data_IF_187650997342
#
_entry.id   IF_187650997342
#
_cell.length_a   1.000
_cell.length_b   1.000
_cell.length_c   1.000
_cell.angle_alpha   90.00
_cell.angle_beta   90.00
_cell.angle_gamma   90.00
#
_symmetry.space_group_name_H-M   'P 1'
#
loop_
_entity.id
_entity.type
_entity.pdbx_description
1 polymer ?
#
# COMPACT_ATOMS: atom_id res chain seq x y z
N UNK A 1 -64.77 62.04 43.07
CA UNK A 1 -63.84 60.91 42.80
C UNK A 1 -62.79 61.12 42.01
N UNK A 2 -61.71 60.15 42.81
CA UNK A 2 -60.75 60.69 42.93
C UNK A 2 -59.72 60.01 41.95
N UNK A 3 -59.37 60.59 40.92
CA UNK A 3 -58.34 59.86 39.97
C UNK A 3 -57.30 59.32 40.26
N UNK A 4 -56.81 58.21 40.24
CA UNK A 4 -55.78 57.25 40.45
C UNK A 4 -54.32 57.41 39.60
N UNK A 5 -53.75 58.00 40.09
CA UNK A 5 -52.34 58.55 39.29
C UNK A 5 -51.85 56.91 39.30
N UNK A 6 -51.67 56.33 38.44
CA UNK A 6 -50.10 54.92 37.82
C UNK A 6 -49.28 55.86 38.10
N UNK A 7 -48.32 56.10 39.26
CA UNK A 7 -47.18 56.47 38.82
C UNK A 7 -46.17 55.27 38.27
N UNK A 8 -45.53 54.54 37.06
CA UNK A 8 -45.17 54.04 36.73
C UNK A 8 -43.65 53.82 37.55
N UNK A 9 -43.70 52.70 37.79
CA UNK A 9 -41.85 52.59 38.56
C UNK A 9 -40.53 53.32 37.07
N UNK A 10 -40.02 53.95 37.23
CA UNK A 10 -39.52 54.52 35.96
C UNK A 10 -38.28 53.36 36.44
N UNK A 11 -37.63 52.60 35.19
CA UNK A 11 -36.56 52.04 35.14
C UNK A 11 -34.91 52.40 35.54
N UNK A 12 -34.87 52.17 36.88
CA UNK A 12 -33.37 52.99 37.55
C UNK A 12 -32.26 52.46 37.02
N UNK A 13 -30.92 53.34 37.16
CA UNK A 13 -29.85 53.11 36.65
C UNK A 13 -29.28 51.75 37.10
N UNK A 14 -29.58 50.65 38.46
CA UNK A 14 -29.35 49.67 38.67
C UNK A 14 -29.70 48.53 38.19
N UNK A 15 -31.09 48.63 37.66
CA UNK A 15 -31.83 47.27 36.82
C UNK A 15 -31.02 47.43 35.66
N UNK A 16 -30.21 48.69 35.31
CA UNK A 16 -29.97 48.59 33.69
C UNK A 16 -28.29 47.57 33.94
N UNK A 17 -27.71 48.37 35.11
CA UNK A 17 -26.14 47.45 35.12
C UNK A 17 -26.11 45.97 35.59
N UNK A 18 -27.35 45.69 36.74
CA UNK A 18 -27.65 43.96 36.22
C UNK A 18 -27.82 43.17 35.41
N UNK A 19 -28.73 43.68 34.55
CA UNK A 19 -28.98 43.00 32.98
C UNK A 19 -28.24 43.32 32.44
N UNK A 20 -26.71 44.30 32.20
CA UNK A 20 -25.75 44.62 31.41
C UNK A 20 -24.79 43.21 32.14
N UNK A 21 -24.74 43.32 33.26
CA UNK A 21 -23.67 42.53 34.03
C UNK A 21 -23.76 40.74 33.62
N UNK A 22 -25.55 40.29 33.53
CA UNK A 22 -26.02 39.34 33.57
C UNK A 22 -25.74 39.15 31.70
N UNK A 23 -26.03 39.83 31.45
CA UNK A 23 -25.86 39.69 29.37
C UNK A 23 -24.38 39.36 29.45
N UNK A 24 -23.48 39.94 29.71
CA UNK A 24 -21.25 40.22 29.74
C UNK A 24 -21.45 38.44 30.44
N UNK A 25 -21.91 38.57 31.49
CA UNK A 25 -21.88 36.73 31.97
C UNK A 25 -22.10 36.13 30.99
N UNK A 26 -23.42 35.96 30.19
CA UNK A 26 -24.03 34.81 29.52
C UNK A 26 -22.93 34.64 28.40
N UNK A 27 -22.75 35.77 27.70
CA UNK A 27 -21.86 36.25 26.35
C UNK A 27 -20.56 35.90 26.93
N UNK A 28 -20.03 35.84 27.80
CA UNK A 28 -18.54 35.30 28.29
C UNK A 28 -18.63 34.09 28.70
N UNK A 29 -19.43 33.40 28.69
CA UNK A 29 -19.70 31.88 29.27
C UNK A 29 -19.69 31.31 27.73
N UNK A 30 -20.79 31.72 26.88
CA UNK A 30 -20.90 31.45 25.43
C UNK A 30 -19.73 31.22 24.74
N UNK A 31 -18.45 32.40 24.72
CA UNK A 31 -17.64 32.73 23.96
C UNK A 31 -16.92 31.55 24.69
N UNK A 32 -16.55 31.47 26.26
CA UNK A 32 -15.95 30.24 26.82
C UNK A 32 -15.62 29.06 26.02
N UNK A 33 -17.43 28.62 26.26
CA UNK A 33 -17.79 27.12 25.82
C UNK A 33 -17.26 27.02 24.54
N UNK A 34 -17.58 27.90 23.56
CA UNK A 34 -17.42 27.95 22.18
C UNK A 34 -16.16 27.31 21.94
N UNK A 35 -14.99 28.47 22.24
CA UNK A 35 -13.81 27.91 22.19
C UNK A 35 -13.69 26.50 23.10
N UNK A 36 -14.04 25.97 24.19
CA UNK A 36 -13.96 24.71 24.37
C UNK A 36 -14.00 23.69 23.58
N UNK A 37 -15.13 24.12 22.91
CA UNK A 37 -16.16 23.08 22.29
C UNK A 37 -15.25 22.85 20.82
N UNK A 38 -15.17 23.63 20.26
CA UNK A 38 -13.90 24.05 19.06
C UNK A 38 -12.44 23.43 19.18
N UNK A 39 -11.98 23.82 20.68
CA UNK A 39 -10.36 22.85 20.97
C UNK A 39 -11.02 21.30 20.69
N UNK A 40 -11.91 20.87 21.41
CA UNK A 40 -12.19 19.54 21.15
C UNK A 40 -12.28 18.75 19.95
N UNK A 41 -13.29 19.49 19.03
CA UNK A 41 -13.35 19.04 17.88
C UNK A 41 -12.13 18.96 17.11
N UNK A 42 -11.49 20.18 17.10
CA UNK A 42 -9.73 19.89 16.76
C UNK A 42 -9.07 18.98 17.33
N UNK A 43 -9.00 19.00 18.29
CA UNK A 43 -8.35 17.45 18.98
C UNK A 43 -8.71 15.95 19.03
N UNK A 44 -10.13 15.76 18.87
CA UNK A 44 -10.55 14.79 18.04
C UNK A 44 -10.68 14.91 17.06
N UNK A 45 -10.53 15.70 15.76
CA UNK A 45 -10.25 15.17 14.64
C UNK A 45 -8.82 14.45 14.17
N UNK A 46 -7.52 15.41 14.92
CA UNK A 46 -6.43 15.17 14.47
C UNK A 46 -6.08 13.51 15.07
N UNK A 47 -6.57 13.26 16.31
CA UNK A 47 -6.61 12.04 16.75
C UNK A 47 -7.18 10.82 15.72
N UNK A 48 -7.90 11.21 15.28
CA UNK A 48 -8.82 10.25 14.55
C UNK A 48 -8.04 10.04 13.15
N UNK A 49 -7.45 11.27 12.81
CA UNK A 49 -6.75 11.05 11.54
C UNK A 49 -5.81 10.63 11.93
N UNK A 50 -4.70 10.90 12.95
CA UNK A 50 -3.58 9.91 13.29
C UNK A 50 -3.77 8.58 13.07
N UNK A 51 -5.12 8.49 13.86
CA UNK A 51 -5.06 6.86 14.18
C UNK A 51 -5.59 6.31 12.66
N UNK A 52 -6.32 7.09 11.75
CA UNK A 52 -6.53 6.22 10.62
C UNK A 52 -5.32 6.49 9.75
N UNK A 53 -3.92 7.04 9.29
CA UNK A 53 -2.76 6.87 8.76
C UNK A 53 -2.43 5.68 9.18
N UNK A 54 -2.02 5.80 10.66
CA UNK A 54 -1.12 4.61 11.57
C UNK A 54 -1.71 3.38 11.26
N UNK A 55 -3.19 3.23 11.09
CA UNK A 55 -3.94 1.64 10.47
C UNK A 55 -3.50 1.32 9.07
N UNK A 56 -3.30 2.55 8.01
CA UNK A 56 -2.76 2.51 6.93
C UNK A 56 -1.02 1.80 7.02
N UNK A 57 -0.10 2.86 7.77
CA UNK A 57 0.69 3.00 7.81
C UNK A 57 1.19 1.23 8.04
N UNK A 58 0.60 0.41 9.40
CA UNK A 58 0.50 -0.85 10.10
C UNK A 58 0.20 -1.81 8.97
N UNK A 59 -0.77 -1.26 8.28
CA UNK A 59 -1.35 -2.92 7.18
C UNK A 59 -0.14 -2.74 5.87
N UNK A 60 0.50 -1.56 5.26
CA UNK A 60 1.30 -1.81 4.54
C UNK A 60 2.90 -2.28 4.72
N UNK A 61 3.18 -2.01 5.88
CA UNK A 61 4.17 -3.04 6.69
C UNK A 61 3.65 -4.60 6.73
N UNK A 62 2.59 -4.72 7.03
CA UNK A 62 2.16 -5.90 7.18
C UNK A 62 2.40 -7.13 5.83
N UNK A 63 2.06 -6.10 4.67
CA UNK A 63 2.30 -6.42 3.42
C UNK A 63 3.69 -6.91 2.88
N UNK A 64 4.44 -5.47 2.86
CA UNK A 64 6.09 -5.59 3.52
C UNK A 64 6.42 -6.75 3.72
N UNK A 65 6.07 -7.14 4.93
CA UNK A 65 7.12 -8.43 5.56
C UNK A 65 5.98 -10.17 4.91
N UNK A 66 4.90 -9.80 4.53
CA UNK A 66 5.27 -10.74 3.34
C UNK A 66 5.95 -11.35 2.50
N UNK A 67 5.64 -10.32 1.62
CA UNK A 67 6.87 -9.96 0.62
C UNK A 67 8.30 -10.47 0.83
N UNK A 68 9.15 -9.75 2.08
CA UNK A 68 10.74 -10.64 2.35
C UNK A 68 10.03 -11.71 3.02
N UNK A 69 9.30 -12.10 3.57
CA UNK A 69 8.98 -13.53 3.64
C UNK A 69 9.17 -14.65 2.32
N UNK A 70 8.38 -14.02 1.44
CA UNK A 70 9.11 -14.65 0.07
C UNK A 70 9.90 -14.26 -0.30
N UNK A 71 11.02 -13.37 -0.25
CA UNK A 71 11.90 -12.84 -0.50
C UNK A 71 12.87 -13.85 0.23
N UNK A 72 12.96 -14.16 1.52
CA UNK A 72 13.38 -15.25 2.52
C UNK A 72 13.20 -16.60 2.12
N UNK A 73 11.84 -17.07 1.69
CA UNK A 73 11.90 -18.31 0.97
C UNK A 73 12.53 -18.37 -0.15
N UNK A 74 12.69 -17.80 -1.04
CA UNK A 74 13.74 -18.21 -2.02
C UNK A 74 15.18 -18.28 -2.09
N UNK A 75 15.68 -16.89 -1.08
CA UNK A 75 17.11 -17.10 -0.93
C UNK A 75 17.26 -18.51 -0.03
N UNK A 76 16.30 -19.20 0.72
CA UNK A 76 16.84 -19.86 1.48
C UNK A 76 16.87 -21.40 0.20
N UNK A 77 16.44 -21.23 -0.42
CA UNK A 77 16.30 -22.31 -1.95
C UNK A 77 17.26 -22.09 -2.58
N UNK A 78 18.24 -20.81 -2.64
CA UNK A 78 19.65 -20.89 -3.15
C UNK A 78 19.22 -19.64 -4.33
N UNK A 79 18.69 -18.86 -4.20
CA UNK A 79 17.88 -17.79 -5.02
C UNK A 79 16.81 -18.27 -6.14
N UNK A 80 16.50 -19.35 -5.78
CA UNK A 80 15.43 -20.04 -7.51
C UNK A 80 14.39 -20.28 -6.33
N UNK A 81 13.21 -20.47 -6.80
CA UNK A 81 12.09 -21.79 -6.47
C UNK A 81 11.07 -22.42 -7.81
N UNK A 82 10.50 -23.50 -7.89
CA UNK A 82 9.55 -23.82 -8.58
C UNK A 82 8.09 -23.56 -7.85
N UNK A 83 7.10 -23.83 -8.85
CA UNK A 83 5.48 -23.51 -8.83
C UNK A 83 5.06 -23.88 -7.50
N UNK A 84 5.90 -26.00 -7.64
CA UNK A 84 5.39 -27.00 -5.98
C UNK A 84 5.72 -25.92 -4.62
N UNK A 85 6.92 -25.57 -4.89
CA UNK A 85 7.37 -24.53 -3.34
C UNK A 85 6.83 -23.44 -3.32
N UNK A 86 6.56 -22.62 -4.57
CA UNK A 86 6.33 -21.37 -4.00
C UNK A 86 4.38 -21.55 -3.70
N UNK A 87 3.97 -22.67 -3.98
CA UNK A 87 2.52 -22.58 -3.79
C UNK A 87 2.41 -23.13 -2.68
N UNK A 88 3.17 -23.80 -2.25
CA UNK A 88 3.24 -24.59 -0.66
C UNK A 88 3.45 -23.33 0.27
N UNK A 89 4.64 -22.52 0.17
CA UNK A 89 5.03 -21.02 0.91
C UNK A 89 3.80 -20.32 0.88
N UNK A 90 2.85 -20.32 -0.41
CA UNK A 90 2.05 -19.22 -0.40
C UNK A 90 0.62 -19.72 0.59
N UNK A 91 0.46 -20.51 0.42
CA UNK A 91 -0.62 -21.52 0.96
C UNK A 91 -0.36 -21.58 2.70
N UNK A 92 1.08 -21.51 3.16
CA UNK A 92 1.30 -21.33 4.50
C UNK A 92 1.27 -19.86 5.18
N UNK A 93 1.40 -19.36 4.04
CA UNK A 93 1.35 -17.60 4.88
C UNK A 93 -0.40 -17.22 5.10
N UNK A 94 -1.63 -18.07 4.07
CA UNK A 94 -2.68 -17.76 4.53
C UNK A 94 -3.37 -16.17 3.96
N UNK A 95 -3.24 -16.12 2.78
CA UNK A 95 -3.17 -14.59 2.52
C UNK A 95 -4.54 -13.89 2.98
N UNK A 96 -5.39 -14.84 2.82
CA UNK A 96 -7.31 -14.44 2.85
C UNK A 96 -7.29 -13.90 4.63
N UNK A 97 -6.75 -14.59 4.91
CA UNK A 97 -7.10 -14.00 6.49
C UNK A 97 -6.21 -12.94 7.36
N UNK A 98 -4.81 -13.59 7.17
CA UNK A 98 -3.54 -12.66 7.24
C UNK A 98 -3.53 -11.00 7.09
N UNK A 99 -3.80 -11.07 5.76
CA UNK A 99 -3.46 -10.29 4.64
C UNK A 99 -4.56 -9.87 3.67
N UNK A 100 -5.96 -9.15 4.65
CA UNK A 100 -7.40 -9.10 3.94
C UNK A 100 -7.22 -7.80 2.88
N UNK A 101 -7.37 -8.12 2.03
CA UNK A 101 -7.51 -7.31 0.43
C UNK A 101 -6.21 -7.35 -0.01
N UNK A 102 -5.13 -8.08 -0.05
CA UNK A 102 -4.58 -8.96 -1.15
C UNK A 102 -5.23 -9.63 -1.86
N UNK A 103 -5.24 -9.52 -3.60
CA UNK A 103 -5.44 -10.67 -3.92
C UNK A 103 -4.82 -11.83 -4.39
N UNK A 104 -3.87 -11.52 -4.38
CA UNK A 104 -2.57 -12.90 -4.41
C UNK A 104 -0.76 -12.35 -4.33
N UNK A 105 -0.01 -13.24 -4.04
CA UNK A 105 1.45 -13.13 -3.74
C UNK A 105 1.90 -14.15 -4.91
N UNK A 106 3.09 -13.50 -5.66
CA UNK A 106 3.50 -14.05 -7.08
C UNK A 106 5.07 -13.55 -7.17
N UNK A 107 5.58 -14.00 -8.37
CA UNK A 107 7.09 -14.57 -8.17
C UNK A 107 7.30 -13.61 -9.78
N UNK A 108 7.84 -12.55 -10.07
CA UNK A 108 8.29 -11.92 -11.59
C UNK A 108 9.55 -12.18 -11.56
N UNK A 109 10.38 -12.56 -12.99
CA UNK A 109 11.43 -12.82 -13.20
C UNK A 109 11.95 -11.90 -13.95
N UNK A 110 13.03 -11.41 -14.07
CA UNK A 110 13.79 -10.49 -15.23
C UNK A 110 14.48 -12.04 -15.91
N UNK A 111 13.70 -11.37 -16.85
CA UNK A 111 14.20 -12.64 -18.16
C UNK A 111 14.89 -11.38 -19.65
N UNK A 112 16.13 -11.28 -19.43
CA UNK A 112 17.01 -10.26 -21.09
C UNK A 112 16.04 -11.38 -22.08
N UNK A 113 15.63 -10.85 -23.34
CA UNK A 113 14.82 -11.08 -24.69
C UNK A 113 16.14 -12.22 -25.30
N UNK A 114 17.05 -12.37 -25.01
CA UNK A 114 18.08 -13.43 -25.61
C UNK A 114 17.58 -14.81 -25.04
N UNK A 115 17.04 -14.63 -23.68
CA UNK A 115 17.06 -15.94 -22.31
C UNK A 115 15.52 -16.06 -22.71
N UNK A 116 14.48 -15.52 -23.73
CA UNK A 116 13.19 -15.50 -23.48
C UNK A 116 12.67 -17.64 -23.34
N UNK A 117 13.16 -17.79 -24.57
CA UNK A 117 13.18 -19.33 -24.97
C UNK A 117 13.35 -20.29 -23.97
N UNK A 118 14.61 -20.27 -24.29
CA UNK A 118 15.12 -21.13 -22.59
C UNK A 118 14.08 -20.60 -21.44
N UNK A 119 14.03 -19.33 -20.91
CA UNK A 119 12.93 -19.30 -19.79
C UNK A 119 11.50 -20.01 -20.02
N UNK A 120 11.16 -19.65 -21.12
CA UNK A 120 9.51 -20.62 -21.25
C UNK A 120 9.70 -22.08 -21.78
N UNK A 121 11.16 -22.48 -22.28
CA UNK A 121 11.43 -24.02 -22.20
C UNK A 121 11.20 -24.57 -20.66
N UNK A 122 11.60 -23.72 -20.18
CA UNK A 122 12.11 -24.55 -18.50
C UNK A 122 10.80 -24.43 -17.75
N UNK A 123 9.95 -23.65 -17.96
CA UNK A 123 8.78 -23.22 -17.17
C UNK A 123 7.45 -24.33 -17.86
N UNK A 124 7.85 -24.49 -19.54
CA UNK A 124 6.77 -25.36 -19.76
C UNK A 124 7.28 -26.98 -19.17
N UNK A 125 8.71 -26.87 -18.86
CA UNK A 125 8.92 -28.61 -18.30
C UNK A 125 8.24 -28.45 -16.77
N UNK A 126 7.93 -27.44 -16.11
CA UNK A 126 6.98 -27.83 -14.98
C UNK A 126 5.44 -28.65 -15.46
N UNK A 127 5.38 -28.47 -16.55
CA UNK A 127 4.03 -29.01 -17.26
C UNK A 127 2.91 -27.99 -17.13
N UNK A 128 3.54 -26.73 -17.39
CA UNK A 128 2.25 -25.66 -17.31
C UNK A 128 2.49 -25.24 -18.79
N UNK A 129 1.13 -24.98 -19.55
CA UNK A 129 1.61 -23.62 -20.23
C UNK A 129 2.24 -22.64 -20.36
N UNK A 130 3.24 -22.17 -20.55
CA UNK A 130 4.13 -20.54 -20.36
C UNK A 130 4.10 -20.29 -21.42
N UNK A 131 3.38 -19.04 -21.75
CA UNK A 131 3.50 -17.86 -22.39
C UNK A 131 3.66 -16.66 -21.63
N UNK A 132 4.47 -16.09 -22.43
CA UNK A 132 4.83 -14.18 -22.24
C UNK A 132 4.17 -13.55 -22.81
N UNK A 133 3.44 -12.68 -22.85
CA UNK A 133 2.33 -11.73 -23.09
C UNK A 133 1.95 -10.36 -22.26
N UNK A 134 1.85 -9.02 -22.92
CA UNK A 134 1.73 -8.98 -24.34
C UNK A 134 3.62 -8.63 -24.61
N UNK A 135 3.21 -8.78 -26.05
CA UNK A 135 4.54 -8.16 -26.66
C UNK A 135 4.59 -6.89 -26.49
N UNK A 136 6.01 -6.11 -26.45
CA UNK A 136 6.87 -4.98 -26.29
C UNK A 136 7.82 -4.72 -26.67
N UNK A 137 8.47 -3.62 -27.10
CA UNK A 137 9.82 -3.24 -27.37
C UNK A 137 10.89 -2.92 -26.09
N UNK A 138 10.36 -3.46 -24.93
CA UNK A 138 11.74 -4.06 -24.27
C UNK A 138 12.68 -4.92 -24.70
N UNK A 139 14.07 -5.02 -24.41
CA UNK A 139 14.73 -5.64 -24.87
C UNK A 139 14.91 -6.64 -23.65
N UNK A 140 13.82 -6.76 -22.54
CA UNK A 140 14.04 -7.62 -21.48
C UNK A 140 12.38 -7.87 -21.06
N UNK A 141 11.90 -8.92 -20.45
CA UNK A 141 10.60 -9.34 -20.50
C UNK A 141 10.82 -9.53 -18.60
N UNK A 142 9.62 -9.34 -18.05
CA UNK A 142 9.03 -9.02 -16.79
C UNK A 142 7.92 -9.78 -16.66
N UNK A 143 7.60 -11.34 -16.37
CA UNK A 143 6.78 -12.23 -16.60
C UNK A 143 6.10 -12.24 -15.35
N UNK A 144 5.26 -12.17 -14.58
CA UNK A 144 4.73 -13.28 -13.57
C UNK A 144 4.45 -14.61 -13.77
N UNK A 145 5.47 -15.34 -13.08
CA UNK A 145 5.46 -16.89 -13.54
C UNK A 145 5.00 -17.88 -12.63
N UNK A 146 4.50 -17.19 -11.41
CA UNK A 146 4.07 -17.91 -10.39
C UNK A 146 3.22 -16.69 -9.68
N UNK A 147 2.26 -17.20 -9.14
CA UNK A 147 1.38 -16.60 -8.70
C UNK A 147 0.01 -17.43 -7.90
N UNK A 148 -0.53 -16.89 -6.35
CA UNK A 148 -1.28 -17.77 -5.86
C UNK A 148 -2.58 -16.84 -5.10
N UNK A 149 -3.46 -17.23 -4.84
CA UNK A 149 -4.34 -18.09 -5.35
C UNK A 149 -4.35 -17.89 -6.95
N UNK A 150 -4.00 -19.09 -7.15
CA UNK A 150 -3.66 -19.25 -8.59
C UNK A 150 -5.28 -19.34 -9.78
N UNK A 151 -6.76 -19.86 -8.69
CA UNK A 151 -7.83 -20.00 -9.64
C UNK A 151 -8.06 -18.81 -9.85
N UNK A 152 -7.87 -17.87 -9.15
CA UNK A 152 -8.69 -16.13 -9.28
C UNK A 152 -7.46 -15.51 -9.98
N UNK A 153 -6.56 -16.35 -10.42
CA UNK A 153 -4.88 -14.95 -10.67
C UNK A 153 -4.53 -15.75 -12.01
N UNK A 154 -5.35 -16.89 -12.09
CA UNK A 154 -4.66 -17.39 -13.83
C UNK A 154 -4.46 -16.86 -14.91
N UNK A 155 -4.90 -15.95 -15.33
CA UNK A 155 -5.22 -14.74 -16.38
C UNK A 155 -4.07 -13.56 -15.91
N UNK A 156 -3.08 -13.34 -15.03
CA UNK A 156 -1.80 -13.10 -14.79
C UNK A 156 -0.93 -13.93 -14.84
N UNK A 157 -0.95 -15.23 -15.31
CA UNK A 157 0.54 -16.15 -15.22
C UNK A 157 0.54 -15.84 -16.69
N UNK A 158 2.22 -15.59 -16.89
CA UNK A 158 2.25 -15.08 -18.27
C UNK A 158 2.58 -13.42 -18.68
N UNK A 159 1.68 -12.58 -17.82
CA UNK A 159 1.92 -11.36 -17.93
C UNK A 159 2.98 -10.20 -17.81
N UNK A 160 3.45 -9.72 -18.71
CA UNK A 160 4.67 -9.47 -18.66
C UNK A 160 4.73 -7.99 -17.75
N UNK A 161 4.93 -7.74 -16.84
CA UNK A 161 4.56 -5.87 -16.35
C UNK A 161 5.32 -5.30 -17.28
N UNK A 162 6.57 -5.54 -17.80
CA UNK A 162 7.06 -4.80 -18.80
C UNK A 162 6.55 -3.49 -19.32
N UNK A 163 5.44 -4.32 -19.78
CA UNK A 163 4.42 -3.50 -21.35
C UNK A 163 3.70 -2.63 -20.29
N UNK A 164 3.33 -1.84 -19.24
CA UNK A 164 2.54 -1.39 -18.63
C UNK A 164 3.74 -0.28 -17.55
N UNK A 165 3.83 1.26 -17.93
CA UNK A 165 4.97 2.28 -17.50
C UNK A 165 4.72 2.16 -15.86
N UNK A 166 3.39 2.22 -15.28
CA UNK A 166 3.20 1.93 -14.03
C UNK A 166 4.13 0.77 -13.39
N UNK A 167 3.77 -0.29 -13.73
CA UNK A 167 4.04 -1.69 -13.69
C UNK A 167 5.58 -1.57 -13.41
N UNK A 168 5.98 -1.27 -14.83
CA UNK A 168 7.25 -1.71 -14.71
C UNK A 168 8.66 -0.41 -13.82
N UNK A 169 8.14 0.65 -13.76
CA UNK A 169 8.82 1.78 -13.06
C UNK A 169 8.52 1.63 -11.87
N UNK A 170 7.79 0.74 -10.97
CA UNK A 170 7.70 0.48 -9.91
C UNK A 170 8.35 -0.87 -9.11
N UNK A 171 8.67 -1.63 -10.55
CA UNK A 171 9.52 -2.91 -10.48
C UNK A 171 10.90 -2.42 -10.74
N UNK A 172 11.19 -1.94 -11.53
CA UNK A 172 12.50 -1.34 -11.67
C UNK A 172 13.00 -0.34 -10.26
N UNK A 173 12.53 0.12 -9.88
CA UNK A 173 12.50 1.17 -8.63
C UNK A 173 12.98 -0.25 -8.02
N UNK A 174 12.09 -0.92 -7.00
CA UNK A 174 11.79 -1.73 -6.57
C UNK A 174 13.56 -2.77 -6.76
N UNK A 175 13.89 -3.17 -7.61
CA UNK A 175 15.35 -3.39 -8.08
C UNK A 175 16.38 -2.75 -7.88
N UNK A 176 16.36 -1.29 -8.10
CA UNK A 176 17.29 -0.85 -8.18
C UNK A 176 17.87 0.02 -6.97
N UNK A 177 16.39 0.13 -5.80
CA UNK A 177 17.16 0.53 -4.67
C UNK A 177 17.20 -0.20 -3.34
N UNK A 178 16.32 -1.97 -4.08
CA UNK A 178 16.80 -3.11 -3.29
C UNK A 178 15.67 -3.14 -2.30
N UNK A 179 14.98 -1.92 -2.22
CA UNK A 179 13.57 -1.81 -1.09
C UNK A 179 12.46 -2.15 -1.58
N UNK A 180 11.44 -2.05 -0.70
CA UNK A 180 9.86 -2.33 -1.48
C UNK A 180 9.51 -1.15 -2.06
N UNK A 181 8.51 -1.34 -2.89
CA UNK A 181 8.16 -0.13 -3.96
C UNK A 181 6.52 -0.61 -4.11
N UNK A 182 5.51 0.52 -3.95
CA UNK A 182 4.69 0.60 -4.45
C UNK A 182 4.10 1.25 -5.93
N UNK A 183 3.41 0.82 -6.62
CA UNK A 183 3.20 1.31 -8.05
C UNK A 183 2.06 2.48 -8.26
N UNK A 184 1.74 3.72 -8.66
CA UNK A 184 0.91 4.37 -8.80
C UNK A 184 -0.33 3.19 -9.29
N UNK A 185 -1.52 4.31 -9.02
CA UNK A 185 -2.44 3.34 -9.68
C UNK A 185 -2.60 2.54 -11.02
N UNK A 186 -3.04 1.15 -10.90
CA UNK A 186 -3.03 0.32 -11.96
C UNK A 186 -4.33 -0.49 -12.31
N UNK A 187 -4.92 -0.52 -13.80
CA UNK A 187 -6.00 -1.31 -13.78
C UNK A 187 -5.53 -3.17 -13.75
N UNK A 188 -5.92 -3.45 -12.44
CA UNK A 188 -5.72 -5.28 -12.69
C UNK A 188 -6.75 -5.91 -13.81
N UNK A 189 -5.94 -7.07 -14.62
CA UNK A 189 -6.04 -7.90 -15.48
C UNK A 189 -6.90 -8.93 -15.24
N UNK A 190 -7.30 -8.98 -13.77
CA UNK A 190 -8.28 -10.17 -13.53
C UNK A 190 -9.31 -9.24 -12.86
N UNK A 191 -9.73 -7.88 -12.66
CA UNK A 191 -11.26 -7.17 -11.85
C UNK A 191 -11.60 -6.99 -13.59
N UNK A 192 -12.87 -7.83 -13.88
CA UNK A 192 -13.22 -7.61 -14.51
C UNK A 192 -14.31 -6.11 -14.20
N UNK A 193 -14.28 -5.31 -13.51
CA UNK A 193 -15.03 -4.00 -13.04
C UNK A 193 -13.77 -2.78 -13.44
N UNK A 194 -12.64 -3.01 -13.35
CA UNK A 194 -11.73 -2.02 -13.87
C UNK A 194 -11.57 -1.29 -12.30
N UNK A 195 -11.47 -1.66 -11.03
CA UNK A 195 -11.56 -0.92 -9.82
C UNK A 195 -9.66 -0.74 -10.15
N UNK A 196 -9.40 0.66 -9.19
CA UNK A 196 -7.95 1.06 -9.54
C UNK A 196 -7.14 0.22 -8.46
N UNK A 197 -5.89 -0.36 -8.65
CA UNK A 197 -5.30 -1.31 -7.54
C UNK A 197 -4.06 -0.88 -7.49
N UNK A 198 -2.77 -1.14 -7.28
CA UNK A 198 -1.60 -0.67 -7.00
C UNK A 198 -0.66 -2.29 -6.97
N UNK A 199 0.60 -2.47 -7.52
CA UNK A 199 1.23 -3.54 -6.95
C UNK A 199 2.69 -3.10 -6.20
N UNK A 200 2.76 -4.11 -4.96
CA UNK A 200 3.86 -3.92 -4.21
C UNK A 200 4.80 -5.05 -4.58
N UNK A 201 6.43 -4.41 -4.71
CA UNK A 201 7.41 -4.97 -4.74
C UNK A 201 8.02 -4.95 -3.77
N UNK A 202 9.26 -6.33 -3.87
CA UNK A 202 10.22 -6.22 -2.90
C UNK A 202 11.14 -6.89 -4.04
N UNK A 203 12.77 -6.89 -3.95
CA UNK A 203 13.34 -7.51 -4.96
C UNK A 203 14.23 -8.73 -4.67
N UNK A 204 14.28 -9.89 -4.98
CA UNK A 204 16.02 -10.40 -4.59
C UNK A 204 16.90 -10.88 -5.90
N UNK A 205 17.44 -11.67 -5.46
CA UNK A 205 18.75 -11.52 -6.63
C UNK A 205 19.33 -12.92 -6.76
N UNK A 206 19.41 -13.53 -7.82
CA UNK A 206 20.54 -14.49 -7.92
C UNK A 206 21.75 -14.87 -7.27
N UNK A 207 22.09 -15.37 -6.19
CA UNK A 207 23.23 -15.36 -5.83
C UNK A 207 23.49 -14.69 -4.49
N UNK A 208 24.58 -15.20 -3.28
CA UNK A 208 24.79 -14.84 -1.80
C UNK A 208 24.41 -13.51 -2.07
N UNK A 209 23.81 -12.96 -1.16
CA UNK A 209 23.51 -11.62 -0.60
C UNK A 209 24.64 -11.15 0.03
N UNK A 210 25.43 -10.03 -0.53
CA UNK A 210 26.70 -9.64 0.05
C UNK A 210 25.96 -9.50 1.57
N UNK A 211 26.68 -10.35 2.28
CA UNK A 211 26.59 -10.80 3.74
C UNK A 211 27.11 -9.70 4.68
N UNK A 212 26.72 -8.79 4.75
CA UNK A 212 26.72 -7.33 5.65
C UNK A 212 27.05 -6.11 5.27
N UNK A 213 26.26 -5.13 5.07
CA UNK A 213 26.28 -4.28 5.14
C UNK A 213 27.97 -3.42 4.84
N UNK A 214 28.55 -3.28 3.14
CA UNK A 214 29.13 -2.45 2.90
C UNK A 214 28.10 -1.53 2.88
N UNK A 215 28.25 0.12 3.75
CA UNK A 215 28.02 1.07 3.99
C UNK A 215 27.79 2.04 2.11
N UNK A 216 26.63 2.51 2.01
CA UNK A 216 26.44 3.62 1.31
C UNK A 216 27.21 4.77 0.56
N UNK A 217 28.67 3.60 -0.06
CA UNK A 217 29.28 4.79 -0.76
C UNK A 217 29.66 3.84 -2.05
N UNK A 218 29.50 2.71 -2.00
CA UNK A 218 29.74 2.46 -4.01
C UNK A 218 28.88 2.04 -4.20
N UNK A 219 28.51 3.05 -5.62
CA UNK A 219 27.72 3.09 -6.75
C UNK A 219 27.97 1.48 -7.86
N UNK A 220 27.78 -0.13 -7.20
CA UNK A 220 27.80 -0.78 -7.73
C UNK A 220 26.70 -0.90 -8.02
N UNK A 221 25.97 -1.45 -9.04
CA UNK A 221 25.00 -1.22 -9.96
C UNK A 221 24.30 -2.87 -9.58
N UNK A 222 23.50 -2.55 -8.87
CA UNK A 222 22.67 -4.06 -8.42
C UNK A 222 22.30 -4.91 -9.57
N UNK A 223 22.64 -6.07 -9.55
CA UNK A 223 22.74 -7.59 -10.08
C UNK A 223 21.53 -7.02 -11.30
N UNK A 224 21.62 -6.93 -12.61
CA UNK A 224 20.33 -6.81 -13.46
C UNK A 224 19.59 -8.36 -13.30
N UNK A 225 19.96 -9.10 -12.92
CA UNK A 225 19.37 -10.19 -12.63
C UNK A 225 18.35 -10.37 -11.34
N UNK A 226 17.98 -9.66 -11.26
CA UNK A 226 16.84 -8.92 -10.15
C UNK A 226 15.35 -9.93 -9.85
N UNK A 227 14.46 -10.55 -9.60
CA UNK A 227 13.96 -11.33 -9.58
C UNK A 227 13.20 -10.76 -8.69
N UNK A 228 11.34 -10.72 -8.32
CA UNK A 228 10.47 -9.73 -7.30
C UNK A 228 9.57 -10.75 -7.23
N UNK A 229 9.13 -10.62 -5.54
CA UNK A 229 7.67 -11.14 -5.07
C UNK A 229 6.92 -9.76 -5.29
N UNK A 230 5.13 -10.25 -5.53
CA UNK A 230 4.55 -9.02 -5.86
C UNK A 230 3.10 -9.58 -5.13
N UNK A 231 3.04 -8.07 -4.65
CA UNK A 231 1.26 -8.44 -3.80
C UNK A 231 0.15 -7.71 -4.84
N UNK A 232 -0.81 -8.44 -4.86
CA UNK A 232 -1.98 -7.80 -5.61
C UNK A 232 -2.86 -7.43 -5.11
#
# INVERSE_FOLDING_TARGET
>A
MKSLESRSPGITSLHVLIVALSLAMTVGAWVYSKNQVDLQIENRFLAAKDRTIGLIVDRMSRYEDALWSGVAHIDAKGGKTSHAEWKTFAGSLNLEKKYPGVNGIGVIYYVDGKNLADFQTLRDAERRDFSVFPQHEQDFMLPITFIEPEDINAAAIGLDVAHETNRRTGLLASRDTGTAQITGPIFLVQDSGHTAGFLFYTPFYDGERLCCAKSVTSGVPLSPDAIIPQAL
#
